data_IF_505237096342
#
_entry.id   IF_505237096342
#
_cell.length_a   1.000
_cell.length_b   1.000
_cell.length_c   1.000
_cell.angle_alpha   90.00
_cell.angle_beta   90.00
_cell.angle_gamma   90.00
#
_symmetry.space_group_name_H-M   'P 1'
#
loop_
_entity.id
_entity.type
_entity.pdbx_description
1 polymer ?
#
# COMPACT_ATOMS: atom_id res chain seq x y z
N UNK A 1 -34.95 37.87 -61.01
CA UNK A 1 -33.69 36.86 -60.82
C UNK A 1 -32.59 37.93 -61.27
N UNK A 2 -32.23 38.61 -60.83
CA UNK A 2 -31.36 40.02 -60.90
C UNK A 2 -29.45 40.38 -60.74
N UNK A 3 -29.26 40.73 -61.65
CA UNK A 3 -27.52 40.90 -61.69
C UNK A 3 -26.95 41.38 -61.29
N UNK A 4 -25.16 41.81 -60.60
CA UNK A 4 -24.69 42.61 -60.44
C UNK A 4 -25.01 43.93 -59.89
N UNK A 5 -24.29 44.44 -59.41
CA UNK A 5 -23.58 45.88 -59.31
C UNK A 5 -23.04 46.17 -57.28
N UNK A 6 -21.82 46.68 -57.60
CA UNK A 6 -21.17 47.64 -56.87
C UNK A 6 -21.78 48.95 -57.01
N UNK A 7 -21.00 49.84 -56.19
CA UNK A 7 -20.77 51.57 -55.82
C UNK A 7 -21.72 52.55 -55.03
N UNK A 8 -21.34 53.91 -54.36
CA UNK A 8 -20.42 54.02 -53.81
C UNK A 8 -20.74 55.05 -52.50
N UNK A 9 -19.70 55.42 -51.67
CA UNK A 9 -19.68 56.68 -51.09
C UNK A 9 -18.45 57.10 -50.66
N UNK A 10 -17.68 57.67 -51.31
CA UNK A 10 -16.26 58.40 -50.51
C UNK A 10 -16.19 59.90 -50.95
N UNK A 11 -15.37 60.80 -49.80
CA UNK A 11 -14.41 61.85 -50.48
C UNK A 11 -14.29 61.59 -48.31
N UNK A 12 -12.75 61.26 -48.97
CA UNK A 12 -11.32 62.50 -48.42
C UNK A 12 -11.14 63.77 -48.28
N UNK A 13 -9.66 63.99 -47.69
CA UNK A 13 -9.10 65.37 -48.01
C UNK A 13 -8.52 64.93 -46.22
N UNK A 14 -7.06 65.06 -45.65
CA UNK A 14 -5.88 65.98 -46.80
C UNK A 14 -4.91 65.41 -46.01
N UNK A 15 -3.76 64.57 -46.45
CA UNK A 15 -2.29 64.90 -46.39
C UNK A 15 -1.66 65.79 -45.40
N UNK A 16 -0.42 65.02 -45.01
CA UNK A 16 1.12 64.73 -45.51
C UNK A 16 1.83 66.31 -45.07
N UNK A 17 2.97 66.29 -44.31
CA UNK A 17 4.01 66.81 -44.20
C UNK A 17 5.03 66.50 -43.89
N UNK A 18 5.96 66.42 -44.02
CA UNK A 18 7.25 65.37 -43.80
C UNK A 18 8.72 66.72 -44.11
N UNK A 19 9.62 66.43 -43.15
CA UNK A 19 10.72 67.25 -43.48
C UNK A 19 10.88 68.69 -42.42
N UNK A 20 11.68 68.58 -41.93
CA UNK A 20 13.66 68.69 -41.86
C UNK A 20 14.34 69.83 -41.11
N UNK A 21 15.23 69.25 -40.64
CA UNK A 21 16.49 69.43 -39.88
C UNK A 21 16.08 71.15 -38.21
N UNK A 22 17.25 71.10 -37.62
CA UNK A 22 18.40 71.23 -37.67
C UNK A 22 19.30 70.81 -36.08
N UNK A 23 20.36 70.83 -36.35
CA UNK A 23 21.58 70.14 -35.50
C UNK A 23 21.87 70.55 -33.90
N UNK A 24 22.43 69.77 -33.06
CA UNK A 24 22.97 68.87 -32.84
C UNK A 24 24.06 70.15 -31.60
N UNK A 25 25.40 69.77 -30.78
CA UNK A 25 25.36 69.40 -29.59
C UNK A 25 25.81 70.72 -28.61
N UNK A 26 26.28 70.12 -27.37
CA UNK A 26 27.69 69.96 -26.68
C UNK A 26 27.79 70.61 -25.71
N UNK A 27 28.58 69.04 -25.07
CA UNK A 27 30.23 69.77 -23.79
C UNK A 27 29.16 70.33 -22.62
N UNK A 28 29.50 68.92 -21.23
CA UNK A 28 30.40 68.96 -20.27
C UNK A 28 30.78 70.05 -19.06
N UNK A 29 30.73 69.27 -18.04
CA UNK A 29 32.03 69.58 -16.99
C UNK A 29 31.41 69.21 -15.63
N UNK A 30 32.09 68.11 -14.91
CA UNK A 30 32.90 67.68 -13.62
C UNK A 30 32.51 66.42 -13.21
N UNK A 31 33.53 65.64 -13.53
CA UNK A 31 33.90 64.56 -13.01
C UNK A 31 34.68 65.79 -11.82
N UNK A 32 34.28 65.46 -10.84
CA UNK A 32 35.56 65.69 -9.20
C UNK A 32 34.42 66.07 -7.95
N UNK A 33 33.74 64.12 -7.57
CA UNK A 33 33.53 64.54 -6.38
C UNK A 33 33.52 62.67 -6.46
N UNK A 34 34.65 62.31 -6.26
CA UNK A 34 35.18 61.25 -5.54
C UNK A 34 35.18 61.53 -4.41
N UNK A 35 34.11 61.11 -3.39
CA UNK A 35 34.03 60.54 -2.02
C UNK A 35 33.01 60.44 -1.62
N UNK A 36 32.78 59.51 -0.86
CA UNK A 36 31.63 59.17 0.12
C UNK A 36 30.03 59.11 -0.54
N UNK A 37 29.95 57.74 -1.23
CA UNK A 37 28.94 57.07 -1.61
C UNK A 37 29.79 55.22 -1.68
N UNK A 38 30.27 54.85 -1.35
CA UNK A 38 30.38 52.96 -1.23
C UNK A 38 28.57 52.67 -1.13
N UNK A 39 28.18 53.00 -2.17
CA UNK A 39 26.87 51.58 -2.51
C UNK A 39 27.51 50.49 -3.26
N UNK A 40 27.76 49.85 -2.30
CA UNK A 40 27.71 48.34 -2.57
C UNK A 40 27.19 47.77 -3.86
N UNK A 41 27.90 47.29 -4.66
CA UNK A 41 27.72 46.44 -5.75
C UNK A 41 26.82 45.66 -5.64
N UNK A 42 25.64 45.54 -6.60
CA UNK A 42 24.36 44.75 -6.87
C UNK A 42 25.27 44.26 -7.64
N UNK A 43 26.52 43.31 -7.31
CA UNK A 43 26.56 42.29 -8.35
C UNK A 43 25.55 40.63 -7.74
N UNK A 44 24.96 40.61 -9.38
CA UNK A 44 23.87 39.87 -9.48
C UNK A 44 24.47 38.40 -9.88
N UNK A 45 25.14 38.11 -8.79
CA UNK A 45 25.31 36.44 -9.04
C UNK A 45 24.08 35.70 -8.65
N UNK A 46 23.77 35.01 -9.75
CA UNK A 46 22.73 33.81 -9.94
C UNK A 46 23.49 32.59 -8.90
N UNK A 47 23.47 32.87 -7.16
CA UNK A 47 23.58 31.65 -6.74
C UNK A 47 21.70 30.85 -7.17
N UNK A 48 21.93 30.01 -8.39
CA UNK A 48 21.47 28.78 -8.51
C UNK A 48 21.66 27.74 -7.06
N UNK A 49 20.39 27.66 -6.62
CA UNK A 49 20.25 27.01 -5.42
C UNK A 49 20.88 25.56 -5.96
N UNK A 50 21.91 25.28 -6.56
CA UNK A 50 22.79 23.58 -7.09
C UNK A 50 22.64 22.64 -6.33
N UNK A 51 21.19 22.86 -5.36
CA UNK A 51 21.21 21.44 -3.85
C UNK A 51 19.56 21.58 -4.78
N UNK A 52 18.96 21.90 -4.88
CA UNK A 52 17.31 21.94 -5.43
C UNK A 52 17.59 21.13 -6.78
N UNK A 53 18.35 21.49 -7.79
CA UNK A 53 18.63 20.52 -9.45
C UNK A 53 18.81 18.97 -9.07
N UNK A 54 20.35 19.26 -7.79
CA UNK A 54 21.05 18.08 -7.58
C UNK A 54 20.02 16.87 -6.80
N UNK A 55 19.24 17.74 -5.69
CA UNK A 55 17.77 16.55 -5.17
C UNK A 55 16.93 16.21 -6.35
N UNK A 56 16.49 17.19 -6.70
CA UNK A 56 15.46 16.84 -7.64
C UNK A 56 15.49 15.19 -8.65
N UNK A 57 16.87 15.55 -9.32
CA UNK A 57 16.79 14.40 -9.88
C UNK A 57 17.21 13.21 -9.52
N UNK A 58 18.09 13.09 -7.59
CA UNK A 58 18.19 12.10 -7.26
C UNK A 58 17.02 11.14 -7.21
N UNK A 59 15.60 11.89 -6.50
CA UNK A 59 14.66 11.29 -6.38
C UNK A 59 13.59 10.79 -7.64
N UNK A 60 14.10 11.43 -8.68
CA UNK A 60 13.18 10.97 -10.22
C UNK A 60 13.96 9.71 -10.60
N UNK A 61 15.15 9.14 -9.89
CA UNK A 61 15.61 7.88 -10.25
C UNK A 61 15.51 6.87 -8.98
N UNK A 62 15.43 7.28 -7.86
CA UNK A 62 14.93 6.50 -6.84
C UNK A 62 13.91 5.20 -7.24
N UNK A 63 14.75 3.88 -7.31
CA UNK A 63 13.60 3.25 -7.17
C UNK A 63 13.01 2.43 -6.26
N UNK A 64 11.36 2.49 -6.38
CA UNK A 64 10.82 2.41 -5.61
C UNK A 64 9.52 1.54 -5.36
N UNK A 65 9.05 0.62 -4.96
CA UNK A 65 8.27 -0.47 -4.71
C UNK A 65 7.08 -0.08 -4.83
N UNK A 66 6.00 -1.01 -5.21
CA UNK A 66 4.20 -0.81 -5.35
C UNK A 66 4.09 -1.12 -3.83
N UNK A 67 3.20 -0.87 -3.12
CA UNK A 67 2.10 -1.01 -2.01
C UNK A 67 1.97 -2.24 -1.50
N UNK A 68 2.44 -2.99 -0.97
CA UNK A 68 2.07 -4.30 -0.37
C UNK A 68 0.46 -4.35 0.44
N UNK A 69 0.08 -5.35 -0.68
CA UNK A 69 -1.55 -5.71 -0.20
C UNK A 69 -1.28 -6.90 0.39
N UNK A 70 -1.64 -7.51 1.55
CA UNK A 70 -1.87 -8.48 2.69
C UNK A 70 -3.05 -8.79 2.67
N UNK A 71 -3.04 -9.72 2.35
CA UNK A 71 -4.82 -10.03 2.66
C UNK A 71 -4.63 -11.05 3.74
N UNK A 72 -5.67 -10.82 4.63
CA UNK A 72 -5.95 -10.95 6.00
C UNK A 72 -4.50 -10.76 6.83
N UNK A 73 -3.73 -9.85 6.86
CA UNK A 73 -2.60 -9.37 7.37
C UNK A 73 -2.36 -7.60 7.34
N UNK A 74 -1.55 -7.43 7.43
CA UNK A 74 -0.93 -6.05 7.77
C UNK A 74 0.47 -5.88 7.50
N UNK A 75 1.49 -5.23 6.76
CA UNK A 75 2.45 -4.69 6.46
C UNK A 75 3.16 -3.45 7.21
N UNK A 76 4.14 -3.71 8.38
CA UNK A 76 4.21 -1.99 8.93
C UNK A 76 5.97 -1.84 8.38
N UNK A 77 5.95 -0.87 7.56
CA UNK A 77 6.81 -0.80 6.49
C UNK A 77 7.69 0.22 7.16
N UNK A 78 9.26 0.47 7.27
CA UNK A 78 10.31 1.23 7.81
C UNK A 78 11.25 2.10 6.55
N UNK A 79 11.16 2.95 5.58
CA UNK A 79 11.36 3.40 5.08
C UNK A 79 12.99 4.00 5.37
N UNK A 80 14.31 4.15 5.11
CA UNK A 80 15.52 4.58 5.48
C UNK A 80 15.29 6.05 6.00
N UNK A 81 15.83 6.95 6.44
CA UNK A 81 16.27 8.37 7.02
C UNK A 81 16.18 9.11 6.21
N UNK A 82 15.58 10.21 5.63
CA UNK A 82 16.13 10.96 4.79
C UNK A 82 14.96 11.18 3.26
N UNK A 83 14.41 9.87 3.55
CA UNK A 83 13.79 9.88 2.30
C UNK A 83 12.14 10.51 2.46
N UNK A 84 11.81 11.18 1.21
CA UNK A 84 10.67 11.92 0.97
C UNK A 84 9.49 11.29 0.62
N UNK A 85 9.76 9.82 0.41
CA UNK A 85 8.46 9.36 -0.77
C UNK A 85 8.75 7.76 0.13
N UNK A 86 8.18 7.09 0.49
CA UNK A 86 7.21 5.47 0.96
C UNK A 86 7.85 4.54 0.23
N UNK A 87 8.40 3.36 0.43
CA UNK A 87 8.70 2.34 -0.38
C UNK A 87 9.76 2.31 -1.26
N UNK A 88 11.22 3.49 -0.73
CA UNK A 88 11.86 3.72 -1.77
C UNK A 88 12.82 2.32 -1.39
N UNK A 89 14.18 2.27 -2.27
CA UNK A 89 15.25 1.40 -1.99
C UNK A 89 15.45 1.19 -0.70
N UNK A 90 15.51 -0.21 -0.02
CA UNK A 90 15.84 -0.48 1.26
C UNK A 90 14.92 -0.63 2.33
N UNK A 91 14.02 0.27 1.47
CA UNK A 91 12.50 -0.28 2.32
C UNK A 91 12.34 -1.46 3.35
N UNK A 92 12.12 -1.60 4.74
CA UNK A 92 11.93 -2.76 4.85
C UNK A 92 10.47 -3.27 5.49
N UNK A 93 9.78 -3.86 5.55
CA UNK A 93 8.65 -4.44 5.95
C UNK A 93 8.14 -5.43 6.66
N UNK A 94 8.13 -5.77 7.95
CA UNK A 94 7.39 -6.74 8.53
C UNK A 94 6.19 -7.11 7.91
N UNK A 95 5.54 -7.89 8.18
CA UNK A 95 4.33 -8.95 7.79
C UNK A 95 3.87 -9.40 8.95
N UNK A 96 2.71 -9.25 9.15
CA UNK A 96 1.97 -9.94 10.16
C UNK A 96 0.33 -10.38 9.69
N UNK A 97 0.57 -11.64 9.90
CA UNK A 97 -0.99 -12.28 9.75
C UNK A 97 -2.14 -11.63 10.99
N UNK A 98 -3.18 -11.68 10.73
CA UNK A 98 -4.46 -11.43 11.45
C UNK A 98 -4.61 -12.92 12.30
N UNK A 99 -4.96 -13.18 13.25
CA UNK A 99 -5.59 -14.11 14.41
C UNK A 99 -6.09 -14.76 13.17
N UNK A 100 -6.08 -16.19 13.34
CA UNK A 100 -6.53 -17.28 12.93
C UNK A 100 -5.97 -17.54 11.16
N UNK A 101 -4.81 -16.64 11.08
CA UNK A 101 -3.93 -16.77 9.54
C UNK A 101 -2.48 -16.96 10.06
N UNK A 102 -1.82 -18.05 8.92
CA UNK A 102 -0.75 -18.19 9.30
C UNK A 102 0.09 -17.66 8.07
N UNK A 103 1.98 -16.96 8.70
CA UNK A 103 2.38 -16.49 7.36
C UNK A 103 3.14 -17.59 6.47
N UNK A 104 2.77 -17.59 5.13
CA UNK A 104 3.43 -18.30 3.84
C UNK A 104 4.51 -17.37 3.23
N UNK A 105 6.03 -17.44 3.93
CA UNK A 105 7.22 -17.07 2.93
C UNK A 105 7.54 -15.77 3.77
N UNK A 106 8.55 -15.03 3.37
CA UNK A 106 9.52 -14.64 4.28
C UNK A 106 8.53 -13.37 5.35
N UNK A 107 8.95 -13.76 6.89
CA UNK A 107 8.75 -12.31 7.83
C UNK A 107 8.90 -11.07 7.20
N UNK A 108 9.76 -10.52 6.60
CA UNK A 108 10.30 -9.19 6.02
C UNK A 108 10.62 -9.61 4.70
N UNK A 109 9.64 -8.16 4.10
CA UNK A 109 10.04 -7.52 2.45
C UNK A 109 11.03 -6.65 2.48
N UNK A 110 11.73 -6.74 1.72
CA UNK A 110 12.99 -5.31 1.13
C UNK A 110 12.63 -4.80 -0.37
N UNK A 111 12.15 -3.87 -0.38
CA UNK A 111 12.48 -3.22 -1.41
C UNK A 111 14.06 -3.15 -2.14
N UNK A 112 13.91 -3.85 -3.48
CA UNK A 112 14.69 -4.11 -4.19
C UNK A 112 15.14 -3.07 -5.59
N UNK A 113 16.74 -2.97 -5.47
CA UNK A 113 16.40 -1.77 -7.37
C UNK A 113 15.94 -2.44 -8.10
N UNK A 114 15.66 -3.72 -8.13
CA UNK A 114 14.47 -4.11 -9.15
C UNK A 114 13.52 -3.45 -9.10
N UNK A 115 13.00 -2.68 -8.16
CA UNK A 115 11.64 -1.82 -8.45
C UNK A 115 10.85 -3.23 -7.85
N UNK A 116 11.14 -4.07 -7.27
CA UNK A 116 10.10 -5.20 -6.53
C UNK A 116 10.34 -5.52 -5.21
N UNK A 117 9.70 -5.87 -4.42
CA UNK A 117 10.01 -6.71 -3.00
C UNK A 117 10.82 -7.74 -3.06
N UNK A 118 11.41 -7.86 -2.35
CA UNK A 118 12.36 -9.28 -2.32
C UNK A 118 11.44 -10.67 -1.69
N UNK A 119 10.43 -10.87 -1.69
CA UNK A 119 9.29 -12.36 -1.76
C UNK A 119 8.18 -11.64 -1.98
N UNK A 120 7.35 -13.17 -1.84
CA UNK A 120 5.78 -12.92 -1.93
C UNK A 120 5.66 -13.49 -0.40
N UNK A 121 4.20 -13.08 -0.08
CA UNK A 121 4.29 -12.96 1.08
C UNK A 121 2.55 -13.64 1.07
N UNK A 122 2.02 -14.69 1.80
CA UNK A 122 0.72 -14.75 1.81
C UNK A 122 0.21 -15.25 3.26
N UNK A 123 -1.36 -14.79 3.66
CA UNK A 123 -1.68 -14.76 5.17
C UNK A 123 -2.62 -16.17 4.90
N UNK A 124 -2.73 -17.62 4.77
CA UNK A 124 -3.24 -18.39 4.71
C UNK A 124 -4.01 -18.94 6.31
N UNK A 125 -5.29 -19.04 6.24
CA UNK A 125 -6.34 -19.28 7.31
C UNK A 125 -5.51 -20.80 8.18
N UNK A 126 -5.20 -20.63 8.87
CA UNK A 126 -4.93 -21.87 10.16
C UNK A 126 -5.91 -23.02 9.82
N UNK A 127 -5.49 -24.23 9.81
CA UNK A 127 -6.30 -25.32 9.61
C UNK A 127 -6.18 -26.39 10.61
N UNK A 128 -6.88 -26.75 11.13
CA UNK A 128 -6.62 -27.96 12.20
C UNK A 128 -6.63 -29.43 11.66
N UNK A 129 -6.02 -30.97 12.02
CA UNK A 129 -6.23 -31.74 11.59
C UNK A 129 -7.61 -31.96 11.48
N UNK A 130 -7.80 -32.74 10.45
CA UNK A 130 -8.85 -32.91 9.68
C UNK A 130 -9.80 -34.35 11.23
N UNK A 131 -10.44 -33.82 11.52
CA UNK A 131 -11.78 -35.09 12.34
C UNK A 131 -11.71 -36.64 11.52
N UNK A 132 -11.63 -37.59 12.61
CA UNK A 132 -11.87 -39.22 12.38
C UNK A 132 -13.55 -39.04 12.26
N UNK A 133 -14.06 -39.58 11.41
CA UNK A 133 -15.63 -40.08 11.55
C UNK A 133 -15.38 -41.14 12.54
N UNK A 134 -16.42 -40.79 13.30
CA UNK A 134 -16.97 -41.66 14.64
C UNK A 134 -17.47 -43.46 13.72
N UNK A 135 -16.84 -44.02 14.13
CA UNK A 135 -18.26 -45.22 13.71
C UNK A 135 -20.07 -45.34 14.46
N UNK A 136 -20.54 -45.59 14.01
CA UNK A 136 -21.94 -45.09 14.60
C UNK A 136 -22.29 -43.88 14.61
N UNK A 137 -21.71 -42.73 14.16
CA UNK A 137 -22.07 -41.76 14.35
C UNK A 137 -21.61 -40.57 13.16
N UNK A 138 -21.36 -39.46 13.40
CA UNK A 138 -20.52 -38.70 12.68
C UNK A 138 -20.30 -36.86 12.98
N UNK A 139 -19.96 -36.14 12.38
CA UNK A 139 -20.06 -34.83 13.07
C UNK A 139 -20.41 -33.95 11.85
N UNK A 140 -20.91 -32.72 12.31
CA UNK A 140 -21.27 -31.70 10.92
C UNK A 140 -20.44 -30.33 11.66
N UNK A 141 -19.83 -29.97 11.11
CA UNK A 141 -18.75 -28.57 11.39
C UNK A 141 -18.90 -27.42 10.27
N UNK A 142 -19.40 -26.49 10.55
CA UNK A 142 -19.90 -24.81 9.77
C UNK A 142 -18.74 -24.04 9.02
N UNK A 143 -17.25 -24.79 9.15
CA UNK A 143 -16.21 -24.04 7.98
C UNK A 143 -15.38 -25.19 8.01
N UNK A 144 -15.29 -26.26 7.68
CA UNK A 144 -14.94 -27.56 7.78
C UNK A 144 -13.70 -27.81 8.91
N UNK A 145 -12.44 -28.18 8.65
CA UNK A 145 -11.02 -27.65 9.48
C UNK A 145 -10.47 -26.40 10.06
N UNK A 146 -11.21 -25.50 9.49
CA UNK A 146 -10.25 -24.03 9.55
C UNK A 146 -10.55 -23.31 10.72
N UNK A 147 -9.70 -22.55 11.12
CA UNK A 147 -9.37 -22.04 12.64
C UNK A 147 -11.09 -20.72 12.97
N UNK A 148 -11.35 -21.80 14.19
CA UNK A 148 -12.96 -20.64 14.60
C UNK A 148 -14.20 -21.81 14.20
N UNK A 149 -13.87 -23.00 13.00
CA UNK A 149 -14.79 -23.78 12.74
C UNK A 149 -15.35 -24.56 14.02
N UNK A 150 -16.45 -24.96 14.39
CA UNK A 150 -17.04 -25.69 15.19
C UNK A 150 -18.09 -26.62 14.73
N UNK A 151 -17.30 -27.90 15.31
CA UNK A 151 -17.80 -29.14 14.55
C UNK A 151 -18.77 -29.52 15.88
N UNK A 152 -19.56 -29.79 15.51
CA UNK A 152 -20.66 -30.39 16.35
C UNK A 152 -20.80 -32.37 15.80
N UNK A 153 -20.61 -33.40 16.98
CA UNK A 153 -20.41 -34.60 16.90
C UNK A 153 -21.98 -35.34 17.31
N UNK A 154 -22.48 -36.37 16.64
CA UNK A 154 -23.36 -36.84 16.75
C UNK A 154 -23.51 -38.11 16.85
N UNK A 155 -23.86 -39.52 17.51
CA UNK A 155 -24.23 -40.87 17.32
C UNK A 155 -25.82 -41.25 16.92
N UNK A 156 -25.43 -42.62 15.93
CA UNK A 156 -26.76 -42.79 15.27
C UNK A 156 -27.41 -43.42 16.90
N UNK A 157 -28.56 -43.74 16.44
CA UNK A 157 -29.61 -44.65 17.72
C UNK A 157 -29.22 -45.60 18.06
N UNK A 158 -29.26 -46.07 19.32
CA UNK A 158 -28.43 -47.22 20.22
C UNK A 158 -26.92 -46.91 20.43
N UNK A 159 -26.38 -45.73 20.07
CA UNK A 159 -25.12 -45.52 20.79
C UNK A 159 -25.15 -44.44 21.44
N UNK A 160 -24.03 -44.17 22.61
CA UNK A 160 -23.73 -42.71 23.62
C UNK A 160 -23.16 -42.12 23.13
N UNK A 161 -22.68 -40.96 23.18
CA UNK A 161 -21.59 -40.05 22.78
C UNK A 161 -20.25 -40.05 24.05
N UNK A 162 -19.44 -40.36 23.85
CA UNK A 162 -18.37 -40.26 25.05
C UNK A 162 -17.18 -39.33 24.21
N UNK A 163 -16.70 -38.49 25.03
CA UNK A 163 -16.19 -37.74 24.47
C UNK A 163 -17.11 -35.52 24.83
N UNK A 164 -16.33 -34.99 24.59
CA UNK A 164 -16.87 -33.43 23.92
C UNK A 164 -17.74 -33.32 22.73
N UNK A 165 -19.05 -33.20 23.17
CA UNK A 165 -19.80 -32.92 21.57
C UNK A 165 -19.55 -32.03 20.80
N UNK A 166 -19.17 -30.80 21.34
CA UNK A 166 -18.33 -29.88 20.28
C UNK A 166 -16.83 -29.51 20.31
N UNK A 167 -16.32 -29.76 19.00
CA UNK A 167 -15.17 -28.82 19.35
C UNK A 167 -14.96 -27.68 18.40
N UNK A 168 -14.24 -27.03 18.56
CA UNK A 168 -13.58 -25.38 18.15
C UNK A 168 -12.18 -25.67 17.89
N UNK A 169 -12.07 -25.35 16.51
CA UNK A 169 -10.68 -25.04 15.96
C UNK A 169 -9.43 -23.93 16.25
N UNK A 170 -8.96 -23.81 17.53
CA UNK A 170 -8.29 -23.19 17.56
C UNK A 170 -6.83 -22.63 16.77
N UNK A 171 -6.09 -21.32 17.34
CA UNK A 171 -5.41 -20.69 16.79
C UNK A 171 -3.86 -21.44 16.94
N UNK A 172 -3.59 -22.15 17.93
CA UNK A 172 -2.49 -22.98 17.80
C UNK A 172 -2.75 -24.86 16.99
N UNK A 173 -3.82 -24.38 16.10
CA UNK A 173 -3.61 -25.59 15.12
C UNK A 173 -4.47 -26.78 15.89
N UNK A 174 -4.94 -26.36 16.63
CA UNK A 174 -5.10 -27.97 17.86
C UNK A 174 -7.11 -27.97 18.31
N UNK A 175 -7.73 -28.57 18.37
CA UNK A 175 -9.21 -28.71 18.66
C UNK A 175 -9.41 -28.69 19.85
N UNK A 176 -10.11 -27.57 20.48
CA UNK A 176 -10.43 -27.24 21.84
C UNK A 176 -10.74 -28.57 22.73
N UNK A 177 -11.19 -29.52 22.36
CA UNK A 177 -11.91 -30.69 23.40
C UNK A 177 -11.40 -31.74 22.38
N UNK A 178 -11.21 -32.85 23.41
CA UNK A 178 -11.22 -34.37 22.62
C UNK A 178 -12.33 -34.94 21.82
N UNK A 179 -12.09 -35.18 20.75
CA UNK A 179 -12.75 -36.09 19.81
C UNK A 179 -13.48 -37.17 20.20
N UNK A 180 -15.29 -36.88 20.26
CA UNK A 180 -16.18 -37.66 20.39
C UNK A 180 -15.91 -39.17 19.63
N UNK A 181 -16.22 -40.35 20.21
CA UNK A 181 -16.28 -41.56 19.88
C UNK A 181 -18.07 -42.03 20.41
N UNK A 182 -18.61 -43.04 19.53
CA UNK A 182 -19.65 -43.22 20.19
C UNK A 182 -19.63 -44.64 20.85
N UNK A 183 -20.08 -44.92 21.81
CA UNK A 183 -20.21 -46.65 22.31
C UNK A 183 -21.86 -46.89 22.34
N UNK A 184 -21.92 -48.18 22.06
CA UNK A 184 -22.95 -49.30 22.39
C UNK A 184 -23.51 -49.01 23.49
N UNK A 185 -24.69 -49.31 24.31
CA UNK A 185 -25.83 -48.62 25.09
C UNK A 185 -25.43 -50.28 25.99
N UNK A 186 -25.53 -51.47 25.75
CA UNK A 186 -24.79 -52.70 25.93
C UNK A 186 -23.99 -52.32 26.56
N UNK A 187 -22.55 -52.27 25.80
CA UNK A 187 -21.18 -52.04 26.08
C UNK A 187 -20.65 -51.19 26.98
N UNK A 188 -21.65 -50.09 27.33
CA UNK A 188 -21.30 -49.26 28.26
C UNK A 188 -21.98 -49.61 29.76
N UNK A 189 -23.42 -50.42 29.18
CA UNK A 189 -23.49 -50.86 30.57
C UNK A 189 -23.20 -52.15 31.39
N UNK A 190 -22.48 -52.85 30.68
CA UNK A 190 -21.45 -53.60 30.79
C UNK A 190 -20.16 -53.75 31.71
N UNK A 191 -18.86 -52.47 30.84
CA UNK A 191 -18.48 -51.88 31.47
C UNK A 191 -18.50 -51.03 32.77
N UNK A 192 -19.81 -51.21 33.23
CA UNK A 192 -20.10 -50.14 34.30
C UNK A 192 -20.21 -51.45 35.61
N UNK A 193 -21.08 -52.24 34.93
CA UNK A 193 -21.13 -52.90 35.93
C UNK A 193 -19.83 -54.06 36.28
N UNK A 194 -19.05 -54.06 35.16
CA UNK A 194 -17.80 -54.91 35.50
C UNK A 194 -16.82 -54.15 36.80
N UNK A 195 -16.84 -52.76 36.77
CA UNK A 195 -16.26 -52.12 37.62
C UNK A 195 -16.51 -51.70 39.10
N UNK A 196 -17.43 -52.35 39.16
CA UNK A 196 -18.38 -52.65 40.71
C UNK A 196 -17.72 -53.99 41.23
#
# INVERSE_FOLDING_TARGET
MSTFAAVQYVPQLIKKAKELLIALPVLETFEVFFSLFCIVGSGYSPLEDDEDVYARNRYKETPWCSPIKVKHGYANCRTPQGEYYKNVLGTRCDIRCQKGYELHGPQQLICQSSKRWSGKVLCKQKRCPTLSMPTNGGFKCLDGAYFGSRCEYYCSPGYQLKGDRIVTCMDNKVWSGRPASCVGYLLHMVLIASRK
#
